data_IF_348738601447
#
_entry.id   IF_348738601447
#
_cell.length_a   1.000
_cell.length_b   1.000
_cell.length_c   1.000
_cell.angle_alpha   90.00
_cell.angle_beta   90.00
_cell.angle_gamma   90.00
#
_symmetry.space_group_name_H-M   'P 1'
#
loop_
_entity.id
_entity.type
_entity.pdbx_description
1 polymer ?
#
# COMPACT_ATOMS: atom_id res chain seq x y z
N UNK A 1 34.27 99.46 -54.74
CA UNK A 1 32.61 98.78 -54.81
C UNK A 1 32.91 97.03 -54.26
N UNK A 2 31.73 97.37 -53.23
CA UNK A 2 31.31 95.84 -52.89
C UNK A 2 31.61 94.42 -53.22
N UNK A 3 32.45 93.77 -52.32
CA UNK A 3 31.47 92.18 -51.89
C UNK A 3 31.59 91.94 -50.60
N UNK A 4 30.28 91.46 -50.00
CA UNK A 4 29.75 91.22 -48.76
C UNK A 4 29.76 89.60 -49.13
N UNK A 5 29.64 88.88 -47.62
CA UNK A 5 30.11 87.23 -47.70
C UNK A 5 29.65 86.30 -48.27
N UNK A 6 30.36 85.42 -47.88
CA UNK A 6 29.63 83.69 -48.15
C UNK A 6 30.14 83.58 -46.68
N UNK A 7 29.06 82.76 -45.94
CA UNK A 7 29.21 81.72 -44.60
C UNK A 7 29.03 80.83 -45.15
N UNK A 8 30.08 80.18 -44.45
CA UNK A 8 30.67 78.63 -44.43
C UNK A 8 30.38 78.16 -43.11
N UNK A 9 29.15 78.10 -42.48
CA UNK A 9 28.94 77.89 -41.33
C UNK A 9 27.75 75.91 -41.32
N UNK A 10 27.55 76.01 -42.50
CA UNK A 10 26.61 74.61 -42.70
C UNK A 10 27.71 73.35 -42.39
N UNK A 11 29.32 73.16 -42.77
CA UNK A 11 29.44 71.66 -42.71
C UNK A 11 30.00 71.39 -41.70
N UNK A 12 30.65 71.96 -40.73
CA UNK A 12 30.67 71.53 -39.31
C UNK A 12 29.72 70.84 -38.31
N UNK A 13 28.62 71.78 -38.42
CA UNK A 13 27.43 71.14 -37.44
C UNK A 13 27.03 69.43 -37.96
N UNK A 14 26.93 69.66 -38.86
CA UNK A 14 26.42 68.04 -39.87
C UNK A 14 27.55 66.93 -39.49
N UNK A 15 28.36 67.02 -39.46
CA UNK A 15 29.70 65.75 -39.33
C UNK A 15 29.82 66.14 -38.02
N UNK A 16 29.59 66.50 -36.77
CA UNK A 16 29.53 66.58 -35.53
C UNK A 16 28.56 65.55 -34.57
N UNK A 17 27.47 66.09 -35.39
CA UNK A 17 25.92 65.45 -35.48
C UNK A 17 26.38 63.72 -35.73
N UNK A 18 26.43 63.52 -36.65
CA UNK A 18 26.72 62.34 -37.92
C UNK A 18 27.98 61.15 -37.09
N UNK A 19 28.50 62.42 -36.22
CA UNK A 19 29.57 61.30 -35.51
C UNK A 19 28.79 61.03 -33.58
N UNK A 20 28.22 62.12 -33.53
CA UNK A 20 27.45 61.97 -31.95
C UNK A 20 25.98 60.79 -31.83
N UNK A 21 25.66 60.43 -33.51
CA UNK A 21 24.66 59.55 -33.86
C UNK A 21 25.35 58.30 -33.49
N UNK A 22 26.54 57.90 -34.74
CA UNK A 22 27.44 56.62 -34.54
C UNK A 22 27.99 56.13 -33.52
N UNK A 23 27.83 57.10 -32.33
CA UNK A 23 28.43 56.61 -31.40
C UNK A 23 27.39 56.27 -30.40
N UNK A 24 26.42 56.84 -30.40
CA UNK A 24 24.89 56.19 -29.76
C UNK A 24 24.60 55.10 -29.68
N UNK A 25 24.61 54.77 -31.65
CA UNK A 25 24.14 53.78 -31.59
C UNK A 25 24.86 52.48 -31.72
N UNK A 26 26.62 53.23 -31.78
CA UNK A 26 27.79 52.14 -30.95
C UNK A 26 27.66 51.37 -29.76
N UNK A 27 27.37 52.67 -28.97
CA UNK A 27 26.87 52.49 -27.39
C UNK A 27 25.42 52.03 -27.36
N UNK A 28 24.52 51.73 -27.66
CA UNK A 28 23.47 51.48 -27.83
C UNK A 28 23.41 49.83 -28.27
N UNK A 29 24.80 49.45 -29.31
CA UNK A 29 24.56 48.61 -29.61
C UNK A 29 25.76 47.47 -28.84
N UNK A 30 26.49 47.75 -28.58
CA UNK A 30 27.25 47.43 -27.37
C UNK A 30 26.44 47.15 -26.02
N UNK A 31 25.50 47.74 -25.77
CA UNK A 31 24.84 47.21 -24.25
C UNK A 31 23.72 46.35 -24.90
N UNK A 32 23.22 46.15 -25.93
CA UNK A 32 22.42 45.36 -26.42
C UNK A 32 23.87 43.69 -26.46
N UNK A 33 24.94 43.66 -26.73
CA UNK A 33 25.22 42.77 -27.21
C UNK A 33 25.97 42.29 -25.56
N UNK A 34 26.61 43.06 -24.55
CA UNK A 34 26.51 43.07 -22.96
C UNK A 34 25.23 42.14 -22.40
N UNK A 35 23.64 42.65 -22.88
CA UNK A 35 23.00 42.01 -22.34
C UNK A 35 22.75 40.91 -22.21
N UNK A 36 22.73 40.41 -23.86
CA UNK A 36 22.40 38.99 -24.52
C UNK A 36 23.53 37.96 -23.80
N UNK A 37 24.74 38.45 -23.71
CA UNK A 37 26.34 37.83 -23.13
C UNK A 37 25.35 37.42 -22.18
N UNK A 38 25.48 38.55 -20.87
CA UNK A 38 24.53 38.24 -19.18
C UNK A 38 23.45 37.02 -19.47
N UNK A 39 22.67 37.32 -20.50
CA UNK A 39 21.15 36.88 -20.28
C UNK A 39 21.45 34.83 -20.68
N UNK A 40 22.85 35.09 -21.99
CA UNK A 40 23.13 33.76 -22.20
C UNK A 40 23.38 32.84 -20.87
N UNK A 41 24.54 33.37 -20.13
CA UNK A 41 25.13 32.99 -19.07
C UNK A 41 24.35 32.54 -17.98
N UNK A 42 23.52 33.80 -17.98
CA UNK A 42 22.24 32.85 -16.74
C UNK A 42 21.84 32.37 -17.13
N UNK A 43 20.98 31.84 -18.44
CA UNK A 43 20.73 30.41 -19.19
C UNK A 43 21.59 29.15 -19.09
N UNK A 44 23.14 29.38 -18.95
CA UNK A 44 23.45 28.40 -19.05
C UNK A 44 23.96 27.71 -17.47
N UNK A 45 23.99 28.93 -16.86
CA UNK A 45 24.13 28.68 -15.40
C UNK A 45 22.67 27.97 -14.44
N UNK A 46 21.55 28.13 -15.26
CA UNK A 46 20.07 28.26 -14.73
C UNK A 46 20.08 26.35 -15.30
N UNK A 47 20.63 26.16 -16.81
CA UNK A 47 20.39 24.61 -16.97
C UNK A 47 21.55 23.72 -16.25
N UNK A 48 22.95 23.88 -15.73
CA UNK A 48 24.07 23.55 -15.49
C UNK A 48 22.98 23.20 -14.02
N UNK A 49 22.03 23.98 -13.47
CA UNK A 49 21.98 23.92 -11.94
C UNK A 49 20.88 22.79 -12.12
N UNK A 50 19.39 23.05 -12.88
CA UNK A 50 18.97 21.89 -13.18
C UNK A 50 19.27 20.45 -13.48
N UNK A 51 20.71 20.35 -14.60
CA UNK A 51 21.26 18.97 -14.66
C UNK A 51 21.63 18.55 -13.46
N UNK A 52 22.65 19.66 -12.66
CA UNK A 52 22.78 18.79 -11.63
C UNK A 52 21.97 18.00 -10.46
N UNK A 53 20.91 18.77 -10.02
CA UNK A 53 19.77 18.63 -9.48
C UNK A 53 19.05 17.25 -9.83
N UNK A 54 18.72 17.04 -11.16
CA UNK A 54 18.20 15.97 -11.75
C UNK A 54 19.34 14.32 -12.06
N UNK A 55 20.54 14.88 -12.18
CA UNK A 55 21.74 13.67 -12.28
C UNK A 55 21.61 13.42 -10.38
N UNK A 56 21.72 14.47 -9.63
CA UNK A 56 21.58 14.08 -8.02
C UNK A 56 20.07 13.13 -7.51
N UNK A 57 18.98 13.32 -8.63
CA UNK A 57 17.86 12.42 -7.88
C UNK A 57 17.68 11.72 -9.18
N UNK A 58 18.20 11.29 -10.19
CA UNK A 58 18.69 10.49 -10.80
C UNK A 58 20.06 9.23 -10.73
N UNK A 59 21.05 9.82 -9.60
CA UNK A 59 21.68 8.95 -8.86
C UNK A 59 20.46 8.14 -8.40
N UNK A 60 20.56 6.97 -8.99
CA UNK A 60 19.90 5.75 -7.56
C UNK A 60 20.86 5.45 -6.59
N UNK A 61 20.06 5.90 -5.37
CA UNK A 61 20.85 5.99 -4.31
C UNK A 61 20.42 4.16 -4.13
N UNK A 62 21.52 3.34 -4.28
CA UNK A 62 21.28 2.26 -4.00
C UNK A 62 20.46 1.59 -2.93
N UNK A 63 19.28 0.89 -3.62
CA UNK A 63 18.51 0.80 -2.89
C UNK A 63 19.16 -0.17 -2.42
N UNK A 64 19.74 -0.36 -0.86
CA UNK A 64 20.33 -1.08 0.07
C UNK A 64 18.95 -2.01 0.38
N UNK A 65 18.90 -2.94 -0.45
CA UNK A 65 18.34 -4.12 -0.79
C UNK A 65 19.03 -4.88 0.26
N UNK A 66 18.05 -5.18 1.73
CA UNK A 66 18.56 -6.07 2.97
C UNK A 66 18.98 -7.43 1.57
N UNK A 67 20.55 -7.79 1.96
CA UNK A 67 20.51 -9.09 1.40
C UNK A 67 19.87 -9.98 2.50
N UNK A 68 19.23 -10.94 1.70
CA UNK A 68 17.95 -11.47 1.93
C UNK A 68 18.61 -12.26 3.15
N UNK A 69 18.53 -12.29 4.56
CA UNK A 69 19.12 -12.65 5.35
C UNK A 69 19.39 -14.22 5.09
N UNK A 70 19.91 -14.72 4.34
CA UNK A 70 19.52 -16.14 4.15
C UNK A 70 19.51 -17.35 5.13
N UNK A 71 19.98 -16.88 6.13
CA UNK A 71 20.01 -17.93 7.22
C UNK A 71 17.95 -17.40 7.54
N UNK A 72 17.57 -16.63 7.44
CA UNK A 72 16.16 -16.34 8.04
C UNK A 72 15.21 -17.36 7.07
N UNK A 73 15.36 -16.66 6.10
CA UNK A 73 14.43 -17.42 4.73
C UNK A 73 14.72 -19.32 4.84
N UNK A 74 16.00 -19.42 4.88
CA UNK A 74 16.57 -21.18 4.41
C UNK A 74 16.29 -22.02 5.95
N UNK A 75 15.72 -21.23 6.83
CA UNK A 75 15.63 -21.59 8.45
C UNK A 75 14.18 -22.39 8.05
N UNK A 76 13.07 -21.62 6.87
CA UNK A 76 11.83 -21.78 7.22
C UNK A 76 11.56 -23.09 6.00
N UNK A 77 11.93 -23.92 6.68
CA UNK A 77 11.55 -25.27 5.50
C UNK A 77 10.18 -25.63 5.39
N UNK A 78 10.11 -26.44 3.77
CA UNK A 78 8.60 -26.89 3.11
C UNK A 78 8.48 -28.27 4.31
N UNK A 79 9.37 -29.02 4.95
CA UNK A 79 8.89 -29.91 5.06
C UNK A 79 8.16 -29.70 6.90
N UNK A 80 8.92 -28.81 7.79
CA UNK A 80 8.56 -28.38 8.83
C UNK A 80 6.98 -27.84 8.50
N UNK A 81 6.59 -27.04 7.40
CA UNK A 81 5.54 -25.97 7.11
C UNK A 81 4.45 -27.25 7.04
N UNK A 82 4.56 -28.80 6.26
CA UNK A 82 4.11 -29.92 6.15
C UNK A 82 3.44 -30.47 6.75
N UNK A 83 4.73 -30.57 8.38
CA UNK A 83 4.24 -31.31 9.60
C UNK A 83 2.60 -30.36 10.48
N UNK A 84 2.67 -28.68 9.88
CA UNK A 84 2.14 -28.22 10.45
C UNK A 84 0.42 -28.60 9.95
N UNK A 85 0.57 -28.57 8.31
CA UNK A 85 -0.69 -28.83 8.17
C UNK A 85 -1.07 -30.06 7.90
N UNK A 86 -0.60 -30.59 7.72
CA UNK A 86 -1.06 -32.60 8.65
C UNK A 86 -1.77 -32.35 9.73
N UNK A 87 -1.20 -31.67 10.94
CA UNK A 87 -1.38 -31.65 12.18
C UNK A 87 -3.44 -30.63 11.95
N UNK A 88 -2.87 -29.72 11.26
CA UNK A 88 -4.45 -28.85 11.06
C UNK A 88 -5.50 -29.74 10.39
N UNK A 89 -5.10 -30.62 8.92
CA UNK A 89 -5.75 -31.96 8.83
C UNK A 89 -6.44 -33.10 9.28
N UNK A 90 -5.71 -33.59 10.42
CA UNK A 90 -6.00 -34.58 11.31
C UNK A 90 -7.06 -33.38 12.56
N UNK A 91 -6.82 -32.56 12.71
CA UNK A 91 -7.53 -31.57 14.02
C UNK A 91 -9.00 -31.53 13.32
N UNK A 92 -9.34 -31.00 11.76
CA UNK A 92 -10.04 -31.36 11.17
C UNK A 92 -11.22 -32.38 11.17
N UNK A 93 -10.16 -33.37 10.42
CA UNK A 93 -10.70 -34.80 10.42
C UNK A 93 -11.25 -35.47 11.42
N UNK A 94 -10.30 -35.13 12.85
CA UNK A 94 -10.98 -35.65 14.02
C UNK A 94 -12.43 -34.55 14.96
N UNK A 95 -12.64 -33.59 14.00
CA UNK A 95 -13.48 -32.82 14.90
C UNK A 95 -14.88 -32.34 13.77
N UNK A 96 -15.16 -32.88 12.85
CA UNK A 96 -16.26 -33.14 12.02
C UNK A 96 -15.79 -32.37 10.36
N UNK A 97 -14.86 -32.66 10.14
CA UNK A 97 -14.11 -32.57 8.89
C UNK A 97 -13.65 -31.11 8.37
N UNK A 98 -13.83 -30.03 9.24
CA UNK A 98 -13.57 -28.67 9.36
C UNK A 98 -12.96 -28.00 11.01
N UNK A 99 -12.50 -26.78 10.16
CA UNK A 99 -12.12 -25.53 11.72
C UNK A 99 -12.67 -24.67 11.61
N UNK A 100 -14.32 -24.36 11.52
CA UNK A 100 -14.80 -23.11 11.01
C UNK A 100 -15.19 -22.37 12.61
N UNK A 101 -15.23 -21.83 12.56
CA UNK A 101 -15.50 -20.96 13.53
C UNK A 101 -16.69 -21.39 14.18
N UNK A 102 -16.76 -21.41 15.87
CA UNK A 102 -17.75 -22.04 16.43
C UNK A 102 -17.73 -23.41 16.27
N UNK A 103 -16.98 -24.19 16.16
CA UNK A 103 -16.86 -25.43 16.04
C UNK A 103 -15.40 -25.89 17.30
N UNK A 104 -15.35 -27.38 17.22
CA UNK A 104 -14.64 -27.87 18.00
C UNK A 104 -13.15 -28.08 17.39
N UNK A 105 -13.02 -28.05 16.21
CA UNK A 105 -12.15 -27.66 15.09
C UNK A 105 -11.33 -26.25 15.38
N UNK A 106 -11.72 -25.36 15.39
CA UNK A 106 -11.31 -24.27 15.39
C UNK A 106 -10.86 -24.03 16.54
N UNK A 107 -11.27 -24.26 18.06
CA UNK A 107 -10.94 -24.00 19.12
C UNK A 107 -9.45 -25.01 19.23
N UNK A 108 -9.30 -26.09 18.81
CA UNK A 108 -8.28 -27.11 18.83
C UNK A 108 -7.03 -26.60 17.98
N UNK A 109 -7.79 -26.22 16.83
CA UNK A 109 -6.95 -25.04 15.90
C UNK A 109 -5.45 -24.20 16.84
N UNK A 110 -6.58 -23.18 17.48
CA UNK A 110 -6.28 -21.87 18.43
C UNK A 110 -4.99 -22.28 19.45
N UNK A 111 -5.76 -23.56 20.00
CA UNK A 111 -5.00 -24.16 21.34
C UNK A 111 -3.86 -25.01 20.09
N UNK A 112 -3.53 -25.60 19.27
CA UNK A 112 -2.01 -25.90 18.85
C UNK A 112 -1.44 -24.41 18.82
N UNK A 113 -1.65 -23.56 17.93
CA UNK A 113 -1.08 -22.43 17.76
C UNK A 113 -0.73 -22.06 18.71
N UNK A 114 -1.06 -21.92 20.02
CA UNK A 114 -1.19 -21.48 21.01
C UNK A 114 0.32 -21.71 21.94
N UNK A 115 -0.06 -23.05 21.87
CA UNK A 115 0.76 -23.99 22.62
C UNK A 115 2.10 -24.15 21.94
N UNK A 116 2.15 -24.20 20.63
CA UNK A 116 3.15 -24.28 20.03
C UNK A 116 4.05 -23.23 19.80
N UNK A 117 3.77 -21.71 19.87
CA UNK A 117 4.00 -20.26 19.80
C UNK A 117 4.74 -20.13 22.16
N UNK A 118 3.79 -20.92 22.49
CA UNK A 118 4.46 -20.88 24.09
C UNK A 118 5.27 -21.71 23.96
N UNK A 119 5.51 -22.99 23.74
CA UNK A 119 6.93 -23.98 23.88
C UNK A 119 7.89 -23.25 22.99
N UNK A 120 7.76 -22.99 21.77
CA UNK A 120 8.81 -22.93 20.77
C UNK A 120 9.82 -21.81 20.84
N UNK A 121 8.98 -20.29 21.22
CA UNK A 121 9.26 -19.22 21.45
C UNK A 121 9.11 -18.69 22.92
N UNK A 122 10.01 -17.33 22.50
CA UNK A 122 9.73 -16.63 23.80
C UNK A 122 8.45 -15.04 23.72
N UNK A 123 7.68 -14.92 22.77
CA UNK A 123 6.69 -14.55 22.56
C UNK A 123 5.44 -14.53 23.44
N UNK A 124 4.62 -13.12 24.05
CA UNK A 124 3.89 -12.99 24.75
C UNK A 124 2.64 -13.28 23.76
N UNK A 125 1.79 -14.22 23.99
CA UNK A 125 0.85 -14.94 23.28
C UNK A 125 -0.68 -14.65 24.22
N UNK A 126 -1.72 -14.19 23.03
CA UNK A 126 -2.61 -13.59 24.06
C UNK A 126 -3.68 -13.75 23.51
N UNK A 127 -4.96 -14.44 23.68
CA UNK A 127 -6.06 -15.16 23.22
C UNK A 127 -7.16 -14.16 23.45
N UNK A 128 -8.02 -13.79 22.55
CA UNK A 128 -8.90 -12.63 22.64
C UNK A 128 -10.12 -12.92 22.15
N UNK A 129 -11.22 -13.23 23.09
CA UNK A 129 -12.42 -12.90 22.43
C UNK A 129 -13.31 -12.33 22.40
N UNK A 130 -14.16 -12.03 21.10
CA UNK A 130 -15.10 -11.48 20.51
C UNK A 130 -16.27 -12.00 19.96
N UNK A 131 -17.41 -11.45 20.36
CA UNK A 131 -18.68 -12.25 19.41
C UNK A 131 -18.90 -11.49 17.83
N UNK A 132 -19.07 -12.78 16.97
CA UNK A 132 -19.16 -13.26 15.53
C UNK A 132 -21.00 -13.26 15.49
N UNK A 133 -20.95 -12.25 14.40
CA UNK A 133 -21.92 -12.76 14.08
C UNK A 133 -22.05 -14.09 13.09
N UNK A 134 -22.70 -15.00 13.27
CA UNK A 134 -22.75 -16.19 12.37
C UNK A 134 -23.70 -15.96 11.05
N UNK A 135 -23.42 -16.39 9.87
CA UNK A 135 -24.14 -16.09 8.94
C UNK A 135 -24.48 -17.64 8.17
N UNK A 136 -25.84 -18.03 8.45
CA UNK A 136 -25.63 -19.41 8.12
C UNK A 136 -26.42 -19.31 6.90
N UNK A 137 -26.80 -19.90 5.78
CA UNK A 137 -27.20 -19.87 4.27
C UNK A 137 -28.69 -20.31 4.45
N UNK A 138 -29.28 -19.51 4.18
CA UNK A 138 -30.89 -19.77 4.56
C UNK A 138 -31.47 -20.97 4.14
N UNK A 139 -31.13 -20.76 2.79
CA UNK A 139 -31.62 -21.29 1.49
C UNK A 139 -30.54 -21.22 0.44
N UNK A 140 -30.78 -22.29 -0.56
CA UNK A 140 -29.54 -22.47 -1.66
C UNK A 140 -29.79 -21.24 -2.43
N UNK A 141 -28.61 -20.59 -3.43
CA UNK A 141 -29.11 -19.42 -4.25
C UNK A 141 -29.75 -20.33 -4.86
N UNK A 142 -31.04 -18.90 -5.33
CA UNK A 142 -32.40 -18.70 -6.68
C UNK A 142 -31.60 -17.88 -7.37
N UNK A 143 -30.98 -18.72 -8.97
CA UNK A 143 -31.05 -17.69 -9.98
C UNK A 143 -32.07 -17.40 -10.78
N UNK A 144 -32.89 -16.69 -11.63
CA UNK A 144 -33.99 -16.83 -12.26
C UNK A 144 -33.63 -16.25 -13.52
N UNK A 145 -33.77 -16.61 -14.17
CA UNK A 145 -33.43 -16.08 -15.91
C UNK A 145 -34.76 -15.73 -16.27
N UNK A 146 -35.01 -14.24 -17.05
CA UNK A 146 -35.96 -14.26 -17.83
C UNK A 146 -35.71 -13.85 -19.73
N UNK A 147 -36.13 -14.51 -20.33
CA UNK A 147 -35.53 -14.41 -21.53
C UNK A 147 -37.15 -14.28 -22.71
N UNK A 148 -37.47 -13.09 -23.68
CA UNK A 148 -38.37 -13.51 -24.32
C UNK A 148 -39.64 -13.31 -23.06
N UNK A 149 -39.93 -12.75 -22.30
CA UNK A 149 -40.88 -12.76 -21.33
C UNK A 149 -40.75 -14.33 -20.56
N UNK A 150 -40.35 -15.55 -20.92
CA UNK A 150 -40.03 -16.46 -20.28
C UNK A 150 -39.48 -17.29 -19.11
N UNK A 151 -39.75 -16.99 -17.88
CA UNK A 151 -39.23 -17.31 -16.62
C UNK A 151 -38.66 -18.69 -16.80
N UNK A 152 -37.40 -18.65 -15.97
CA UNK A 152 -36.59 -20.26 -15.87
C UNK A 152 -35.86 -19.65 -14.21
N UNK A 153 -36.40 -20.72 -13.61
CA UNK A 153 -35.37 -20.95 -12.47
C UNK A 153 -34.49 -21.95 -12.50
N UNK A 154 -33.18 -21.61 -12.22
CA UNK A 154 -32.00 -22.44 -12.84
C UNK A 154 -31.94 -23.03 -11.47
N UNK A 155 -31.22 -24.40 -11.45
CA UNK A 155 -30.76 -25.31 -10.41
C UNK A 155 -29.34 -24.95 -10.12
N UNK A 156 -29.31 -24.54 -8.50
CA UNK A 156 -27.94 -24.59 -7.73
C UNK A 156 -27.70 -25.74 -7.76
N UNK A 157 -26.65 -26.32 -7.58
CA UNK A 157 -25.75 -27.59 -6.98
C UNK A 157 -24.86 -27.36 -6.62
N UNK A 158 -23.94 -28.20 -5.78
CA UNK A 158 -22.63 -28.48 -5.35
C UNK A 158 -22.17 -29.46 -6.59
N UNK A 159 -22.95 -30.10 -6.69
CA UNK A 159 -22.32 -31.37 -8.13
C UNK A 159 -22.29 -30.46 -9.70
N UNK A 160 -21.10 -30.38 -10.06
CA UNK A 160 -20.78 -29.69 -11.11
C UNK A 160 -21.28 -30.92 -12.45
N UNK A 161 -22.17 -31.60 -12.70
CA UNK A 161 -22.72 -32.25 -13.87
C UNK A 161 -24.08 -32.11 -13.45
N UNK A 162 -24.62 -30.88 -12.73
CA UNK A 162 -26.15 -30.92 -12.56
C UNK A 162 -26.66 -29.25 -12.40
N UNK A 163 -25.41 -28.47 -11.58
CA UNK A 163 -25.44 -27.23 -11.82
C UNK A 163 -25.64 -26.45 -12.97
N UNK A 164 -26.85 -25.52 -13.11
CA UNK A 164 -27.45 -24.75 -14.20
C UNK A 164 -26.05 -23.37 -14.15
N UNK A 165 -25.92 -23.31 -12.81
CA UNK A 165 -25.19 -21.92 -12.44
C UNK A 165 -24.05 -22.38 -11.09
N UNK A 166 -23.28 -21.34 -10.76
CA UNK A 166 -22.46 -21.27 -9.59
C UNK A 166 -22.38 -19.64 -9.14
N UNK A 167 -22.49 -19.08 -8.03
CA UNK A 167 -22.18 -17.70 -7.56
C UNK A 167 -20.45 -17.73 -6.99
N UNK A 168 -19.88 -16.63 -7.64
CA UNK A 168 -18.89 -16.39 -6.88
C UNK A 168 -18.91 -15.47 -5.97
N UNK A 169 -19.00 -15.76 -4.72
CA UNK A 169 -19.06 -13.82 -4.27
C UNK A 169 -17.81 -12.99 -4.14
N UNK A 170 -17.86 -12.23 -5.35
CA UNK A 170 -17.21 -11.26 -5.26
C UNK A 170 -17.84 -10.16 -4.20
N UNK A 171 -17.01 -9.66 -3.58
CA UNK A 171 -17.83 -8.28 -2.95
C UNK A 171 -17.73 -6.96 -4.24
N UNK A 172 -19.12 -6.62 -4.54
CA UNK A 172 -19.59 -5.93 -5.52
C UNK A 172 -18.67 -4.74 -5.53
N UNK A 173 -17.90 -4.73 -6.95
CA UNK A 173 -17.63 -3.49 -7.35
C UNK A 173 -18.46 -2.22 -7.33
N UNK A 174 -17.99 -1.07 -6.24
CA UNK A 174 -18.80 0.05 -5.86
C UNK A 174 -18.36 1.05 -7.30
N UNK A 175 -19.65 0.96 -8.28
CA UNK A 175 -19.06 1.82 -9.31
C UNK A 175 -19.78 3.63 -8.69
N UNK A 176 -18.77 4.95 -7.82
CA UNK A 176 -19.57 5.46 -7.32
C UNK A 176 -19.68 6.38 -8.55
N UNK A 177 -20.43 7.10 -8.68
CA UNK A 177 -21.04 7.97 -10.14
C UNK A 177 -20.84 9.45 -9.13
N UNK A 178 -20.25 9.50 -7.41
CA UNK A 178 -20.23 11.00 -7.32
C UNK A 178 -18.85 10.44 -6.31
N UNK A 179 -18.48 11.58 -5.80
CA UNK A 179 -17.68 11.76 -4.67
C UNK A 179 -18.57 10.85 -3.11
N UNK A 180 -17.57 9.61 -2.52
CA UNK A 180 -17.96 9.28 -1.55
C UNK A 180 -17.69 10.04 -0.28
N UNK A 181 -18.43 11.30 0.64
CA UNK A 181 -17.84 11.64 1.75
C UNK A 181 -17.14 11.11 2.52
N UNK A 182 -16.19 11.30 3.19
CA UNK A 182 -14.83 11.24 4.26
C UNK A 182 -15.58 11.33 5.53
N UNK A 183 -15.50 10.82 6.52
CA UNK A 183 -15.91 11.04 7.84
C UNK A 183 -14.91 10.56 8.24
N UNK A 184 -14.21 11.49 8.96
CA UNK A 184 -12.90 11.46 9.54
C UNK A 184 -13.00 10.95 11.14
N UNK A 185 -12.81 9.58 11.71
CA UNK A 185 -12.75 9.67 12.69
C UNK A 185 -11.95 10.46 13.82
N UNK A 186 -11.83 11.20 14.16
CA UNK A 186 -11.28 11.62 15.60
C UNK A 186 -9.84 11.00 16.58
N UNK A 187 -10.47 9.47 16.68
CA UNK A 187 -9.94 8.85 17.40
C UNK A 187 -9.78 7.29 16.54
N UNK A 188 -9.21 6.25 17.64
CA UNK A 188 -8.62 4.87 16.83
C UNK A 188 -9.88 4.08 16.51
N UNK A 189 -10.89 4.79 16.56
CA UNK A 189 -11.94 4.01 16.48
C UNK A 189 -12.42 2.05 17.47
N UNK A 190 -11.92 2.59 18.19
CA UNK A 190 -11.86 1.26 19.28
C UNK A 190 -12.95 1.35 20.20
N UNK A 191 -13.88 2.34 20.25
CA UNK A 191 -15.09 2.55 21.50
C UNK A 191 -16.31 3.07 20.68
N UNK A 192 -17.35 2.83 20.87
CA UNK A 192 -18.57 3.61 20.15
C UNK A 192 -18.36 5.25 20.17
N UNK A 193 -17.85 5.74 21.28
CA UNK A 193 -17.89 7.02 21.52
C UNK A 193 -16.32 7.67 20.51
N UNK A 194 -15.94 6.69 19.99
CA UNK A 194 -14.97 7.48 18.65
C UNK A 194 -15.73 7.66 17.66
N UNK A 195 -16.74 6.92 17.69
CA UNK A 195 -17.73 6.77 16.03
C UNK A 195 -18.76 7.81 16.11
N UNK A 196 -19.20 8.25 17.11
CA UNK A 196 -19.92 9.05 17.99
C UNK A 196 -19.05 10.74 18.17
N UNK A 197 -18.39 10.63 18.46
CA UNK A 197 -17.65 11.69 18.24
C UNK A 197 -16.90 12.47 16.89
N UNK A 198 -17.37 11.67 15.79
CA UNK A 198 -16.85 12.03 14.27
C UNK A 198 -17.84 13.38 14.32
N UNK A 199 -17.15 14.15 13.60
CA UNK A 199 -17.55 15.48 12.88
C UNK A 199 -18.99 15.58 11.99
N UNK A 200 -18.68 14.27 11.11
CA UNK A 200 -20.22 13.49 10.60
C UNK A 200 -20.75 12.55 11.22
N UNK A 201 -21.68 12.06 11.06
CA UNK A 201 -22.04 10.32 11.54
C UNK A 201 -21.40 9.54 10.13
N UNK A 202 -20.63 8.29 10.19
CA UNK A 202 -20.05 7.46 9.47
C UNK A 202 -21.00 6.72 8.85
N UNK A 203 -22.14 6.65 9.33
CA UNK A 203 -23.38 6.03 8.33
C UNK A 203 -23.25 6.24 6.88
N UNK A 204 -23.75 5.61 6.04
CA UNK A 204 -23.65 5.73 4.08
C UNK A 204 -22.48 6.51 3.97
N UNK A 205 -21.47 6.67 4.87
CA UNK A 205 -20.24 7.42 4.25
C UNK A 205 -18.80 6.45 4.84
N UNK A 206 -17.55 6.90 3.83
CA UNK A 206 -16.57 6.27 4.03
C UNK A 206 -15.42 6.52 5.16
N UNK A 207 -15.98 5.89 6.25
CA UNK A 207 -15.24 5.97 7.74
C UNK A 207 -13.63 6.29 7.47
N UNK A 208 -12.77 7.13 7.52
CA UNK A 208 -11.13 7.43 7.73
C UNK A 208 -10.80 7.60 9.25
N UNK A 209 -10.65 5.99 9.65
CA UNK A 209 -9.92 5.71 10.68
C UNK A 209 -8.73 5.76 10.98
N UNK A 210 -8.20 6.48 11.49
CA UNK A 210 -6.43 6.91 12.21
C UNK A 210 -6.12 5.75 12.92
N UNK A 211 -5.09 4.58 12.70
CA UNK A 211 -5.05 3.27 13.30
C UNK A 211 -3.37 3.77 13.55
N UNK A 212 -3.12 4.73 15.05
CA UNK A 212 -2.05 4.73 15.62
C UNK A 212 -1.87 5.88 16.19
N UNK A 213 -1.64 5.94 17.30
CA UNK A 213 -0.62 6.98 18.21
C UNK A 213 0.34 7.06 18.72
N UNK A 214 1.50 7.18 18.05
CA UNK A 214 2.81 7.08 18.68
C UNK A 214 4.22 5.84 18.34
N UNK A 215 5.09 6.09 18.43
CA UNK A 215 6.62 6.15 18.00
C UNK A 215 7.10 4.20 17.79
N UNK A 216 6.47 3.79 17.62
CA UNK A 216 7.02 2.18 17.20
C UNK A 216 6.72 1.41 16.26
N UNK A 217 6.84 1.64 15.46
CA UNK A 217 6.61 1.15 13.68
C UNK A 217 6.35 -0.53 14.51
N UNK A 218 5.14 -1.03 13.96
CA UNK A 218 4.87 -2.40 14.19
C UNK A 218 4.44 -2.87 13.33
N UNK A 219 4.85 -3.70 12.54
CA UNK A 219 5.05 -4.65 11.38
C UNK A 219 3.95 -5.88 12.18
N UNK A 220 2.59 -6.25 11.70
CA UNK A 220 1.86 -6.72 11.85
C UNK A 220 1.47 -8.37 10.67
N UNK A 221 1.73 -9.40 10.96
CA UNK A 221 1.50 -10.60 9.68
C UNK A 221 0.80 -11.06 10.35
N UNK A 222 -0.31 -11.60 9.48
CA UNK A 222 -1.73 -12.63 9.40
C UNK A 222 -1.68 -13.70 9.13
N UNK A 223 -2.58 -14.51 9.14
CA UNK A 223 -3.75 -15.05 8.45
C UNK A 223 -4.49 -15.83 8.88
N UNK A 224 -5.92 -15.98 8.42
CA UNK A 224 -7.21 -16.42 9.20
C UNK A 224 -6.70 -17.94 9.48
N UNK A 225 -7.16 -18.30 10.60
CA UNK A 225 -6.93 -19.58 11.43
C UNK A 225 -8.60 -20.65 10.95
N UNK A 226 -9.54 -19.98 10.75
CA UNK A 226 -10.94 -21.02 10.58
C UNK A 226 -10.71 -21.33 8.88
N UNK A 227 -11.51 -22.35 9.23
CA UNK A 227 -12.46 -22.82 7.59
C UNK A 227 -13.69 -22.71 7.29
N UNK A 228 -14.05 -22.85 6.26
CA UNK A 228 -15.72 -22.96 6.03
C UNK A 228 -16.23 -24.29 6.62
N UNK A 229 -18.01 -24.74 6.88
CA UNK A 229 -17.85 -25.78 7.47
C UNK A 229 -18.09 -26.96 6.63
N UNK A 230 -17.72 -26.54 5.15
CA UNK A 230 -17.67 -27.74 4.49
C UNK A 230 -16.29 -28.52 3.79
N UNK A 231 -15.15 -27.75 4.65
CA UNK A 231 -14.15 -28.17 4.27
C UNK A 231 -12.73 -27.73 5.50
N UNK A 232 -11.58 -29.05 5.53
CA UNK A 232 -10.88 -28.91 6.64
C UNK A 232 -9.83 -27.72 6.28
N UNK A 233 -9.77 -26.82 5.32
CA UNK A 233 -9.40 -25.36 4.83
C UNK A 233 -7.95 -25.34 4.43
N UNK A 234 -7.31 -26.69 4.28
CA UNK A 234 -5.85 -26.62 4.69
C UNK A 234 -5.15 -25.95 3.36
N UNK A 235 -5.44 -25.71 2.54
CA UNK A 235 -5.11 -24.33 1.26
C UNK A 235 -5.74 -23.40 1.72
N UNK A 236 -7.19 -23.22 2.18
CA UNK A 236 -7.69 -21.86 2.61
C UNK A 236 -8.66 -21.81 4.29
N UNK A 237 -7.46 -21.60 4.91
CA UNK A 237 -6.09 -21.02 5.24
C UNK A 237 -5.55 -21.51 5.68
N UNK A 238 -5.38 -22.76 5.55
CA UNK A 238 -3.93 -23.73 6.54
C UNK A 238 -2.84 -23.12 6.54
N UNK A 239 -2.67 -22.92 5.29
CA UNK A 239 -1.06 -22.65 4.66
C UNK A 239 -0.56 -21.42 4.82
N UNK A 240 -1.62 -20.32 5.10
CA UNK A 240 -1.09 -18.97 5.23
C UNK A 240 -1.02 -19.03 7.01
N UNK A 241 -1.61 -19.75 7.56
CA UNK A 241 -1.69 -19.94 9.00
C UNK A 241 -0.55 -20.82 9.64
N UNK A 242 0.28 -21.88 8.70
CA UNK A 242 0.99 -22.55 9.21
C UNK A 242 2.52 -21.82 8.59
N UNK A 243 2.25 -21.41 7.26
CA UNK A 243 3.26 -20.16 7.00
C UNK A 243 3.77 -19.20 7.93
N UNK A 244 2.86 -18.49 8.64
CA UNK A 244 2.82 -17.58 9.03
C UNK A 244 3.06 -17.88 10.63
N UNK A 245 2.81 -19.30 11.28
CA UNK A 245 3.72 -20.20 11.92
C UNK A 245 4.92 -20.36 12.13
N UNK A 246 5.59 -21.04 11.21
CA UNK A 246 6.78 -20.64 10.72
C UNK A 246 7.74 -19.90 10.47
N UNK A 247 7.16 -18.89 10.32
CA UNK A 247 7.85 -17.49 9.94
C UNK A 247 7.93 -17.09 11.60
N UNK A 248 7.27 -16.82 12.07
CA UNK A 248 7.54 -17.02 13.64
C UNK A 248 8.29 -17.30 14.50
N UNK A 249 8.22 -18.61 14.59
CA UNK A 249 9.07 -19.55 15.05
C UNK A 249 10.37 -19.37 14.54
N UNK A 250 11.20 -19.25 13.16
CA UNK A 250 12.44 -18.97 12.88
C UNK A 250 12.45 -17.55 13.54
N UNK A 251 11.76 -16.52 13.09
CA UNK A 251 11.91 -15.20 13.81
C UNK A 251 12.70 -15.09 15.24
N UNK A 252 12.20 -16.10 16.30
CA UNK A 252 12.02 -16.28 17.47
C UNK A 252 13.59 -16.91 17.90
N UNK A 253 13.79 -17.66 17.00
CA UNK A 253 15.30 -18.84 16.85
C UNK A 253 16.08 -18.16 16.38
N UNK A 254 16.14 -17.09 15.71
CA UNK A 254 17.33 -15.78 15.00
C UNK A 254 17.64 -14.91 16.51
N UNK A 255 16.68 -14.33 17.10
CA UNK A 255 16.71 -13.56 18.02
C UNK A 255 17.33 -14.24 19.37
N UNK A 256 17.10 -15.38 19.19
CA UNK A 256 18.02 -16.16 20.58
C UNK A 256 19.54 -16.06 20.07
N UNK A 257 19.95 -15.81 18.82
CA UNK A 257 21.37 -15.93 18.50
C UNK A 257 22.04 -14.68 18.77
N UNK A 258 23.37 -14.45 19.45
CA UNK A 258 23.69 -13.14 19.73
C UNK A 258 24.54 -12.24 19.14
N UNK A 259 24.31 -12.88 17.56
CA UNK A 259 24.60 -11.99 16.53
C UNK A 259 23.95 -10.88 16.22
N UNK A 260 22.49 -11.87 16.37
CA UNK A 260 21.24 -10.53 15.31
C UNK A 260 21.24 -9.37 16.51
N UNK A 261 21.12 -8.06 15.98
CA UNK A 261 21.02 -6.91 16.23
C UNK A 261 19.43 -6.60 16.24
N UNK A 262 18.88 -6.29 17.90
CA UNK A 262 17.50 -6.39 17.83
C UNK A 262 16.78 -5.38 17.04
N UNK A 263 15.62 -5.90 16.29
CA UNK A 263 15.13 -4.82 15.47
C UNK A 263 14.71 -3.53 15.60
N UNK A 264 14.64 -2.66 14.48
CA UNK A 264 14.46 -1.50 13.96
C UNK A 264 13.02 -1.57 14.73
N UNK A 265 11.98 -2.35 13.96
CA UNK A 265 10.68 -2.34 14.69
C UNK A 265 9.62 -4.14 15.20
N UNK A 266 9.02 -3.39 16.10
CA UNK A 266 8.52 -5.05 16.52
C UNK A 266 7.39 -5.64 15.53
N UNK A 267 7.47 -6.70 15.64
CA UNK A 267 6.81 -7.73 15.09
C UNK A 267 5.84 -7.90 15.74
N UNK A 268 4.39 -8.21 15.27
CA UNK A 268 3.28 -9.14 16.33
C UNK A 268 2.53 -9.69 15.04
N UNK A 269 2.42 -11.71 15.20
CA UNK A 269 1.63 -12.25 14.73
C UNK A 269 -0.08 -12.47 15.36
N UNK A 270 -0.60 -12.63 14.19
CA UNK A 270 -1.97 -13.17 14.81
C UNK A 270 -2.62 -13.79 13.46
N UNK A 271 -3.63 -14.68 13.96
CA UNK A 271 -4.20 -15.64 13.51
C UNK A 271 -5.79 -15.44 13.52
#
# INVERSE_FOLDING_TARGET
MNNNPVSNEGLSANNNNMILSLNKRVKFLSVFISIGIILILVTLALAAATLGVVVNRLKDKPIDRPSLDSEYAESIQISDIMIHLNELQNIATNTGGNRAINTIGFNQTLDYINNYLSFHTNFKVATKYFYVKNFILASNSILITSINGVTVNRIFSPNLSIAEFYFVQYTRSVNFADYVPISVIPNEGCSDNDWLAANSSPNGQVALVKRGIDATQTIVIGGHSDSVPASPGINDNGSGSVANLGLAVALARLFETSTYKKYKYRVRFCW
#
